data_IF_916599449855
#
_entry.id   IF_916599449855
#
_cell.length_a   1.000
_cell.length_b   1.000
_cell.length_c   1.000
_cell.angle_alpha   90.00
_cell.angle_beta   90.00
_cell.angle_gamma   90.00
#
_symmetry.space_group_name_H-M   'P 1'
#
loop_
_entity.id
_entity.type
_entity.pdbx_description
1 polymer ?
#
# COMPACT_ATOMS: atom_id res chain seq x y z
N UNK A 1 58.58 4.21 7.67
CA UNK A 1 57.59 5.24 7.89
C UNK A 1 57.09 5.76 6.38
N UNK A 2 57.72 6.39 5.46
CA UNK A 2 57.26 7.11 3.95
C UNK A 2 56.27 6.52 3.43
N UNK A 3 55.93 4.83 3.23
CA UNK A 3 55.05 3.87 2.39
C UNK A 3 53.92 4.58 3.49
N UNK A 4 53.58 4.78 4.16
CA UNK A 4 52.37 4.70 5.19
C UNK A 4 51.89 6.05 4.86
N UNK A 5 52.58 7.21 4.67
CA UNK A 5 52.69 8.81 4.31
C UNK A 5 51.89 8.88 3.11
N UNK A 6 52.22 8.14 2.01
CA UNK A 6 52.08 8.53 0.94
C UNK A 6 50.45 7.51 0.61
N UNK A 7 50.28 6.61 1.39
CA UNK A 7 49.24 5.66 1.41
C UNK A 7 47.80 7.00 1.82
N UNK A 8 48.25 7.27 2.93
CA UNK A 8 47.12 8.63 3.61
C UNK A 8 47.15 9.49 2.86
N UNK A 9 48.18 10.53 1.84
CA UNK A 9 47.87 10.97 1.11
C UNK A 9 47.01 10.53 -0.39
N UNK A 10 47.17 9.08 -1.03
CA UNK A 10 46.10 8.92 -1.73
C UNK A 10 44.90 8.84 -1.38
N UNK A 11 44.81 8.64 -0.46
CA UNK A 11 43.51 8.42 0.41
C UNK A 11 42.15 9.63 0.22
N UNK A 12 43.43 10.70 1.16
CA UNK A 12 42.59 11.83 1.36
C UNK A 12 42.73 12.58 -0.27
N UNK A 13 43.33 12.37 -1.70
CA UNK A 13 43.38 12.86 -2.33
C UNK A 13 41.87 12.37 -3.68
N UNK A 14 41.80 10.96 -2.62
CA UNK A 14 40.69 10.23 -3.80
C UNK A 14 39.36 10.69 -3.05
N UNK A 15 38.91 11.09 -2.01
CA UNK A 15 38.02 11.56 -0.98
C UNK A 15 37.68 13.36 -1.49
N UNK A 16 38.78 13.72 -1.55
CA UNK A 16 38.77 15.33 -2.02
C UNK A 16 37.99 15.26 -3.87
N UNK A 17 38.44 14.47 -4.74
CA UNK A 17 38.33 13.99 -5.79
C UNK A 17 36.92 13.84 -6.01
N UNK A 18 36.65 12.77 -4.76
CA UNK A 18 34.43 12.37 -4.58
C UNK A 18 34.00 13.16 -4.40
N UNK A 19 34.63 14.09 -3.04
CA UNK A 19 33.43 15.85 -2.66
C UNK A 19 33.57 16.51 -3.95
N UNK A 20 34.33 17.10 -4.75
CA UNK A 20 34.35 18.01 -5.62
C UNK A 20 33.17 17.19 -7.07
N UNK A 21 33.91 15.70 -7.56
CA UNK A 21 32.79 15.47 -8.25
C UNK A 21 31.00 15.46 -7.72
N UNK A 22 30.69 15.21 -6.54
CA UNK A 22 29.63 15.24 -6.12
C UNK A 22 28.87 16.57 -6.31
N UNK A 23 30.02 17.36 -5.95
CA UNK A 23 29.49 19.41 -6.24
C UNK A 23 29.20 19.45 -7.47
N UNK A 24 30.23 19.20 -8.27
CA UNK A 24 29.86 19.35 -9.69
C UNK A 24 28.76 18.73 -10.12
N UNK A 25 28.10 18.05 -10.06
CA UNK A 25 27.25 16.92 -10.39
C UNK A 25 26.15 17.47 -9.72
N UNK A 26 25.70 17.78 -8.60
CA UNK A 26 24.79 18.86 -8.06
C UNK A 26 24.73 20.28 -8.53
N UNK A 27 25.33 20.83 -8.87
CA UNK A 27 25.86 22.22 -9.42
C UNK A 27 25.24 22.06 -11.22
N UNK A 28 25.53 20.96 -12.04
CA UNK A 28 25.08 20.66 -13.44
C UNK A 28 23.38 20.56 -13.38
N UNK A 29 22.99 20.25 -12.11
CA UNK A 29 21.25 19.34 -11.98
C UNK A 29 21.14 20.56 -11.61
N UNK A 30 21.73 21.52 -10.85
CA UNK A 30 20.84 23.56 -10.69
C UNK A 30 20.47 23.94 -12.16
N UNK A 31 21.67 23.42 -13.05
CA UNK A 31 21.55 24.73 -14.05
C UNK A 31 20.31 24.95 -14.96
N UNK A 32 19.82 23.48 -15.43
CA UNK A 32 18.58 22.95 -16.02
C UNK A 32 17.89 23.39 -15.65
N UNK A 33 17.76 24.24 -14.60
CA UNK A 33 16.40 24.95 -14.15
C UNK A 33 15.85 26.68 -14.86
N UNK A 34 16.83 27.22 -15.37
CA UNK A 34 16.66 28.59 -16.04
C UNK A 34 16.62 28.41 -17.75
N UNK A 35 16.03 27.49 -18.31
CA UNK A 35 15.87 28.24 -20.03
C UNK A 35 14.70 28.13 -20.56
N UNK A 36 13.86 29.34 -20.58
CA UNK A 36 13.00 29.47 -21.52
C UNK A 36 12.47 28.48 -22.48
N UNK A 37 11.08 28.47 -22.65
CA UNK A 37 10.26 28.35 -24.06
C UNK A 37 8.68 29.18 -23.98
N UNK A 38 8.46 30.03 -24.86
CA UNK A 38 7.56 30.71 -25.31
C UNK A 38 6.07 30.08 -25.92
N UNK A 39 5.34 30.90 -25.54
CA UNK A 39 4.28 30.49 -26.24
C UNK A 39 3.62 30.32 -27.56
N UNK A 40 2.48 29.33 -27.41
CA UNK A 40 1.71 29.11 -29.08
C UNK A 40 0.89 29.21 -28.78
N UNK A 41 -0.41 29.88 -29.13
CA UNK A 41 -1.95 29.29 -29.42
C UNK A 41 -3.10 28.47 -30.61
N UNK A 42 -3.87 27.94 -29.91
CA UNK A 42 -5.47 28.21 -30.49
C UNK A 42 -5.78 26.71 -30.92
N UNK A 43 -7.58 26.95 -30.46
CA UNK A 43 -9.00 26.84 -30.72
C UNK A 43 -9.46 25.28 -31.08
N UNK A 44 -10.32 25.24 -30.21
CA UNK A 44 -11.48 24.13 -31.06
C UNK A 44 -11.75 22.65 -30.41
N UNK A 45 -12.78 22.73 -29.65
CA UNK A 45 -13.82 21.98 -29.44
C UNK A 45 -13.65 20.20 -29.75
N UNK A 46 -14.91 20.04 -28.58
CA UNK A 46 -16.04 19.19 -28.70
C UNK A 46 -15.59 17.42 -28.51
N UNK A 47 -15.81 17.28 -27.09
CA UNK A 47 -16.83 15.41 -27.53
C UNK A 47 -16.27 14.55 -27.72
N UNK A 48 -15.94 13.57 -26.15
CA UNK A 48 -16.77 12.12 -26.52
C UNK A 48 -15.98 10.94 -26.16
N UNK A 49 -16.05 10.38 -25.12
CA UNK A 49 -15.52 8.90 -24.77
C UNK A 49 -14.45 8.40 -25.26
N UNK A 50 -13.80 8.30 -24.49
CA UNK A 50 -12.78 7.05 -24.73
C UNK A 50 -11.68 6.48 -23.44
N UNK A 51 -12.39 5.29 -22.50
CA UNK A 51 -10.78 4.62 -21.77
C UNK A 51 -9.92 3.93 -22.78
N UNK A 52 -9.08 5.03 -22.40
CA UNK A 52 -7.79 4.35 -22.37
C UNK A 52 -6.40 4.35 -21.12
N UNK A 53 -7.03 3.25 -20.53
CA UNK A 53 -5.75 2.53 -19.80
C UNK A 53 -4.27 2.53 -20.72
N UNK A 54 -3.60 3.72 -20.96
CA UNK A 54 -2.23 2.90 -21.82
C UNK A 54 -1.44 4.82 -20.68
N UNK A 55 -0.10 4.48 -20.05
CA UNK A 55 0.84 3.23 -20.34
C UNK A 55 1.94 4.09 -19.85
N UNK A 56 2.56 3.49 -19.23
CA UNK A 56 4.16 3.59 -18.74
C UNK A 56 4.52 5.13 -18.24
N UNK A 57 4.24 5.78 -16.72
CA UNK A 57 4.65 7.22 -16.69
C UNK A 57 5.82 7.77 -17.08
N UNK A 58 5.98 8.70 -17.71
CA UNK A 58 7.10 9.84 -17.91
C UNK A 58 7.62 10.43 -16.25
N UNK A 59 8.72 10.42 -15.78
CA UNK A 59 9.65 11.25 -14.97
C UNK A 59 9.05 12.91 -14.66
N UNK A 60 7.93 13.01 -15.14
CA UNK A 60 7.58 14.19 -14.96
C UNK A 60 6.32 14.61 -14.58
N UNK A 61 5.06 13.93 -14.02
CA UNK A 61 4.03 14.51 -14.07
C UNK A 61 3.47 13.29 -13.12
N UNK A 62 3.46 13.35 -11.83
CA UNK A 62 2.73 12.86 -10.43
C UNK A 62 1.79 13.97 -10.22
N UNK A 63 0.91 14.36 -10.93
CA UNK A 63 -0.18 15.07 -9.86
C UNK A 63 -0.52 14.45 -8.52
N UNK A 64 0.49 15.40 -7.21
CA UNK A 64 -0.73 14.52 -6.26
C UNK A 64 -1.73 14.74 -6.44
N UNK A 65 -2.80 13.38 -6.44
CA UNK A 65 -3.48 13.38 -6.76
C UNK A 65 -3.85 13.40 -4.95
N UNK A 66 -4.81 14.93 -4.47
CA UNK A 66 -5.25 14.88 -3.70
C UNK A 66 -6.15 13.85 -3.14
N UNK A 67 -5.68 12.91 -1.95
CA UNK A 67 -6.51 11.28 -2.22
C UNK A 67 -7.72 11.60 -1.50
N UNK A 68 -8.82 11.48 -1.84
CA UNK A 68 -10.25 11.94 -1.66
C UNK A 68 -10.19 11.31 -0.19
N UNK A 69 -10.77 12.00 0.65
CA UNK A 69 -11.11 12.03 1.71
C UNK A 69 -12.15 11.24 1.76
N UNK A 70 -12.80 9.99 2.57
CA UNK A 70 -13.59 9.29 2.70
C UNK A 70 -14.40 9.86 3.53
N UNK A 71 -15.84 10.50 2.55
CA UNK A 71 -16.86 10.89 2.86
C UNK A 71 -17.59 10.03 3.60
N UNK A 72 -18.17 9.95 4.55
CA UNK A 72 -19.00 9.11 5.41
C UNK A 72 -20.85 9.69 5.52
N UNK A 73 -21.53 8.51 5.28
CA UNK A 73 -22.89 8.91 5.42
C UNK A 73 -23.18 9.25 6.94
N UNK A 74 -22.35 8.74 7.88
CA UNK A 74 -22.26 8.98 9.27
C UNK A 74 -21.86 9.00 10.26
N UNK A 75 -21.74 10.11 11.32
CA UNK A 75 -20.46 9.83 12.37
C UNK A 75 -20.39 8.64 12.57
N UNK A 76 -18.81 8.36 12.41
CA UNK A 76 -18.39 7.02 13.15
C UNK A 76 -18.24 6.87 14.55
N UNK A 77 -18.68 5.82 14.94
CA UNK A 77 -18.50 5.96 16.76
C UNK A 77 -17.87 4.38 16.83
N UNK A 78 -17.31 4.51 18.38
CA UNK A 78 -17.03 2.81 19.17
C UNK A 78 -18.26 2.88 19.55
N UNK A 79 -18.46 1.07 19.56
CA UNK A 79 -19.57 0.50 20.74
C UNK A 79 -19.11 0.71 21.99
N UNK A 80 -19.99 1.43 22.88
CA UNK A 80 -19.92 1.10 24.25
C UNK A 80 -21.46 0.87 25.03
N UNK A 81 -21.35 0.04 25.78
CA UNK A 81 -20.19 -1.05 26.48
C UNK A 81 -19.79 -1.90 24.89
N UNK A 82 -18.14 -1.82 25.52
CA UNK A 82 -17.46 -3.01 24.23
C UNK A 82 -18.28 -4.46 24.51
N UNK A 83 -18.42 -4.67 23.45
CA UNK A 83 -19.32 -6.70 23.23
C UNK A 83 -17.93 -7.48 23.04
N UNK A 84 -18.45 -8.85 22.64
CA UNK A 84 -17.91 -9.50 22.45
C UNK A 84 -16.99 -9.23 20.92
N UNK A 85 -15.35 -9.91 20.93
CA UNK A 85 -14.40 -9.43 19.73
C UNK A 85 -15.44 -10.38 18.40
N UNK A 86 -15.31 -9.40 16.98
CA UNK A 86 -15.80 -10.20 16.32
C UNK A 86 -14.43 -10.38 15.40
N UNK A 87 -14.54 -11.58 14.78
CA UNK A 87 -13.11 -11.34 13.05
C UNK A 87 -13.91 -11.14 12.32
N UNK A 88 -13.08 -10.59 11.53
CA UNK A 88 -13.48 -10.48 9.73
C UNK A 88 -12.47 -11.10 9.32
N UNK A 89 -12.08 -12.64 9.34
CA UNK A 89 -11.12 -13.36 8.57
C UNK A 89 -11.35 -13.67 7.15
N UNK A 90 -10.06 -13.80 6.48
CA UNK A 90 -10.66 -14.20 5.13
C UNK A 90 -8.44 -14.35 4.58
N UNK A 91 -8.34 -14.94 3.75
CA UNK A 91 -7.69 -14.83 2.92
C UNK A 91 -6.79 -13.28 2.28
N UNK A 92 -5.72 -12.85 2.33
CA UNK A 92 -5.17 -11.62 1.80
C UNK A 92 -5.69 -11.16 0.43
N UNK A 93 -6.13 -10.36 -0.02
CA UNK A 93 -6.59 -9.54 -1.31
C UNK A 93 -8.17 -10.09 -2.06
N UNK A 94 -8.83 -11.09 -0.57
CA UNK A 94 -10.44 -10.97 -0.40
C UNK A 94 -10.98 -9.85 -0.59
N UNK A 95 -10.68 -8.82 -0.29
CA UNK A 95 -11.64 -7.68 -0.24
C UNK A 95 -12.55 -7.02 0.86
N UNK A 96 -11.15 -7.64 2.47
CA UNK A 96 -11.38 -7.12 3.39
C UNK A 96 -11.91 -5.31 3.62
N UNK A 97 -10.84 -4.45 3.10
CA UNK A 97 -11.18 -3.22 2.88
C UNK A 97 -11.87 -2.41 2.81
N UNK A 98 -12.66 -3.21 1.77
CA UNK A 98 -13.94 -2.72 0.71
C UNK A 98 -15.08 -3.16 1.84
N UNK A 99 -14.90 -4.73 2.02
CA UNK A 99 -16.60 -4.56 3.19
C UNK A 99 -16.78 -4.05 4.33
N UNK A 100 -15.48 -3.59 5.19
CA UNK A 100 -15.34 -3.17 6.12
C UNK A 100 -15.56 -1.19 5.87
N UNK A 101 -15.03 -1.17 4.91
CA UNK A 101 -15.91 0.33 4.24
C UNK A 101 -17.59 0.48 4.04
N UNK A 102 -18.08 -0.69 3.89
CA UNK A 102 -19.39 -1.09 3.54
C UNK A 102 -20.33 -0.96 5.16
N UNK A 103 -19.44 -1.56 5.63
CA UNK A 103 -19.62 -2.15 7.57
C UNK A 103 -19.72 -0.78 8.44
N UNK A 104 -18.94 0.17 7.56
CA UNK A 104 -18.83 1.09 8.77
C UNK A 104 -19.59 2.49 8.30
N UNK A 105 -19.81 2.31 6.72
CA UNK A 105 -20.28 3.14 5.97
C UNK A 105 -22.59 2.86 6.50
N UNK A 106 -22.75 1.75 6.62
CA UNK A 106 -23.93 1.09 6.87
C UNK A 106 -24.70 1.30 8.33
N UNK A 107 -23.51 1.12 9.23
CA UNK A 107 -23.21 0.96 10.50
C UNK A 107 -23.28 2.32 11.55
N UNK A 108 -22.36 3.20 10.72
CA UNK A 108 -22.09 4.14 11.43
C UNK A 108 -21.14 3.41 12.26
N UNK A 109 -20.57 2.52 12.86
CA UNK A 109 -19.94 1.63 13.88
C UNK A 109 -17.98 1.71 13.08
N UNK A 110 -17.24 1.90 13.64
CA UNK A 110 -15.84 1.70 13.58
C UNK A 110 -15.53 0.07 13.28
N UNK A 111 -14.70 -0.31 12.02
CA UNK A 111 -13.86 -1.64 11.87
C UNK A 111 -12.60 -1.66 12.50
N UNK A 112 -12.23 -3.09 12.73
CA UNK A 112 -11.02 -2.75 13.48
C UNK A 112 -9.95 -3.46 12.88
N UNK A 113 -9.00 -4.13 12.99
CA UNK A 113 -8.01 -4.55 12.35
C UNK A 113 -6.53 -4.81 13.59
N UNK A 114 -6.25 -6.30 13.24
CA UNK A 114 -5.12 -7.10 13.73
C UNK A 114 -3.91 -6.03 13.87
N UNK A 115 -3.99 -5.65 12.41
CA UNK A 115 -2.78 -4.80 11.61
C UNK A 115 -2.34 -3.03 12.06
N UNK A 116 -1.39 -2.58 12.06
CA UNK A 116 -1.12 -1.49 12.28
C UNK A 116 -0.95 -0.52 10.78
N UNK A 117 -1.74 -0.55 10.12
CA UNK A 117 -1.82 0.43 8.60
C UNK A 117 -1.52 1.38 8.59
N UNK A 118 -1.02 2.53 8.59
CA UNK A 118 -0.91 3.83 9.23
C UNK A 118 -2.01 4.46 7.64
N UNK A 119 -1.32 3.68 6.56
CA UNK A 119 -2.13 4.41 5.24
C UNK A 119 -3.67 4.60 5.49
N UNK A 120 -3.82 3.08 5.67
CA UNK A 120 -5.59 3.20 6.20
C UNK A 120 -6.12 3.67 6.95
N UNK A 121 -5.16 3.75 7.61
CA UNK A 121 -5.39 4.82 9.49
C UNK A 121 -6.32 6.11 9.14
N UNK A 122 -4.79 6.85 8.23
CA UNK A 122 -4.90 8.57 7.90
C UNK A 122 -6.63 8.50 6.18
N UNK A 123 -6.63 7.15 6.17
CA UNK A 123 -7.73 7.28 4.70
C UNK A 123 -8.90 6.05 5.26
N UNK A 124 -9.70 6.60 6.54
CA UNK A 124 -10.76 6.49 6.96
C UNK A 124 -10.73 4.92 7.94
N UNK A 125 -9.99 4.38 8.36
CA UNK A 125 -9.77 3.62 9.30
C UNK A 125 -9.48 3.82 10.43
N UNK A 126 -10.01 4.37 11.29
CA UNK A 126 -9.49 5.04 12.21
C UNK A 126 -9.10 4.35 13.56
N UNK A 127 -9.42 3.30 13.61
CA UNK A 127 -9.62 2.14 14.52
C UNK A 127 -8.36 0.79 14.15
N UNK A 128 -7.56 0.84 13.42
CA UNK A 128 -6.40 0.14 12.67
C UNK A 128 -5.80 0.35 14.31
N UNK A 129 -5.61 -1.42 14.10
CA UNK A 129 -4.63 -1.51 15.47
C UNK A 129 -5.56 -1.64 17.03
N UNK A 130 -6.64 -1.60 16.72
CA UNK A 130 -7.93 -1.75 17.63
C UNK A 130 -8.26 -3.24 17.36
N UNK A 131 -8.86 -4.54 18.41
CA UNK A 131 -8.76 -5.78 18.37
C UNK A 131 -9.67 -6.16 19.60
N UNK A 132 -10.28 -5.64 20.25
CA UNK A 132 -11.40 -5.74 21.29
C UNK A 132 -12.71 -5.46 20.78
N UNK A 133 -13.63 -5.34 21.35
CA UNK A 133 -14.61 -5.29 21.65
C UNK A 133 -15.68 -3.88 20.93
N UNK A 134 -14.59 -2.85 21.44
CA UNK A 134 -15.19 -1.67 20.98
C UNK A 134 -15.47 -1.05 19.37
N UNK A 135 -15.00 -1.95 18.55
CA UNK A 135 -15.33 -1.95 17.14
C UNK A 135 -16.00 -3.03 16.94
N UNK A 136 -17.64 -2.68 15.61
CA UNK A 136 -18.27 -3.59 14.99
C UNK A 136 -17.22 -5.21 14.61
N UNK A 137 -16.17 -5.14 13.99
CA UNK A 137 -15.06 -6.46 13.25
C UNK A 137 -14.30 -5.80 13.22
N UNK A 138 -13.04 -7.27 13.42
CA UNK A 138 -11.52 -6.66 13.81
C UNK A 138 -11.16 -7.56 12.32
N UNK A 139 -10.46 -6.59 11.59
CA UNK A 139 -9.79 -7.44 10.13
C UNK A 139 -8.75 -8.41 10.78
N UNK A 140 -8.41 -10.14 10.01
CA UNK A 140 -7.33 -10.70 10.91
C UNK A 140 -7.26 -11.74 9.43
N UNK A 141 -5.96 -11.94 9.40
CA UNK A 141 -5.81 -13.01 8.16
C UNK A 141 -4.46 -14.30 9.18
N UNK A 142 -4.48 -14.22 10.44
CA UNK A 142 -4.13 -15.00 11.34
C UNK A 142 -5.02 -16.33 11.28
N UNK A 143 -4.53 -17.44 11.71
CA UNK A 143 -5.21 -18.62 11.61
C UNK A 143 -4.52 -19.48 12.78
N UNK A 144 -5.20 -20.68 13.43
CA UNK A 144 -4.80 -21.85 14.83
C UNK A 144 -5.63 -20.88 15.57
N UNK A 145 -5.04 -21.70 16.98
CA UNK A 145 -5.98 -21.77 18.11
C UNK A 145 -5.68 -20.27 19.17
N UNK A 146 -4.22 -19.91 18.71
CA UNK A 146 -4.40 -18.99 19.25
C UNK A 146 -4.22 -17.67 18.79
N UNK A 147 -4.98 -17.72 17.89
CA UNK A 147 -5.47 -16.18 16.93
C UNK A 147 -7.29 -16.40 17.02
N UNK A 148 -7.40 -17.76 16.96
CA UNK A 148 -8.90 -17.33 17.89
C UNK A 148 -9.37 -17.01 18.40
N UNK A 149 -8.79 -17.46 19.93
CA UNK A 149 -8.74 -17.39 21.44
C UNK A 149 -9.40 -15.62 21.43
N UNK A 150 -8.98 -15.29 20.39
CA UNK A 150 -9.16 -13.16 20.85
C UNK A 150 -10.22 -13.34 20.48
N UNK A 151 -11.06 -14.15 19.54
CA UNK A 151 -12.34 -13.79 19.40
C UNK A 151 -13.80 -14.87 19.75
N UNK A 152 -14.53 -14.38 19.83
CA UNK A 152 -16.18 -14.82 20.18
C UNK A 152 -16.84 -15.28 19.34
N UNK A 153 -16.92 -14.47 17.94
CA UNK A 153 -17.41 -14.99 16.67
C UNK A 153 -16.56 -14.82 15.45
N UNK A 154 -17.01 -15.51 14.48
CA UNK A 154 -16.06 -14.80 13.11
C UNK A 154 -17.05 -14.64 11.82
N UNK A 155 -17.04 -13.74 11.00
CA UNK A 155 -17.20 -13.66 9.41
C UNK A 155 -16.38 -13.98 8.64
N UNK A 156 -16.38 -15.03 8.08
CA UNK A 156 -15.26 -15.41 7.13
C UNK A 156 -16.05 -15.05 5.45
N UNK A 157 -14.66 -14.69 4.98
CA UNK A 157 -15.18 -13.59 4.21
C UNK A 157 -13.88 -14.13 2.21
N UNK A 158 -14.68 -14.71 1.91
CA UNK A 158 -14.31 -16.00 0.58
C UNK A 158 -14.17 -15.11 -0.36
N UNK A 159 -13.29 -15.55 -1.08
CA UNK A 159 -12.84 -14.69 -2.84
C UNK A 159 -12.66 -15.89 -3.80
N UNK A 160 -13.18 -16.21 -4.86
CA UNK A 160 -12.46 -17.28 -5.77
C UNK A 160 -10.81 -17.19 -5.72
N UNK A 161 -10.00 -18.54 -5.54
CA UNK A 161 -8.73 -18.22 -5.32
C UNK A 161 -7.46 -17.52 -6.06
N UNK A 162 -7.75 -17.71 -7.79
CA UNK A 162 -7.08 -17.15 -8.77
C UNK A 162 -6.93 -15.49 -8.25
N UNK A 163 -8.25 -14.93 -8.58
CA UNK A 163 -8.83 -13.35 -7.84
C UNK A 163 -7.55 -13.04 -6.98
N UNK A 164 -8.09 -13.88 -5.59
CA UNK A 164 -7.58 -13.16 -4.45
C UNK A 164 -5.66 -13.53 -4.28
N UNK A 165 -5.61 -14.55 -5.28
CA UNK A 165 -4.13 -14.59 -5.35
C UNK A 165 -3.41 -13.41 -5.86
N UNK A 166 -3.93 -13.27 -7.16
CA UNK A 166 -3.44 -12.12 -8.04
C UNK A 166 -3.69 -11.24 -7.37
N UNK A 167 -4.70 -10.51 -6.23
CA UNK A 167 -4.83 -8.94 -6.07
C UNK A 167 -3.81 -8.54 -4.75
N UNK A 168 -3.47 -10.01 -4.06
CA UNK A 168 -2.42 -9.77 -3.00
C UNK A 168 -1.24 -10.24 -3.84
N UNK A 169 -0.55 -9.96 -4.61
CA UNK A 169 0.68 -10.14 -5.27
C UNK A 169 0.61 -8.61 -5.84
N UNK A 170 -0.61 -8.41 -6.06
CA UNK A 170 -0.45 -6.86 -6.74
C UNK A 170 -0.11 -5.87 -5.54
N UNK A 171 -0.65 -6.01 -4.51
CA UNK A 171 -0.39 -5.66 -3.45
C UNK A 171 0.71 -5.57 -2.83
N UNK A 172 1.38 -6.63 -2.65
CA UNK A 172 2.74 -6.76 -2.41
C UNK A 172 3.98 -6.24 -3.29
N UNK A 173 3.19 -6.01 -4.53
CA UNK A 173 4.67 -5.50 -5.49
C UNK A 173 3.95 -4.07 -6.06
N UNK A 174 3.31 -3.61 -5.68
CA UNK A 174 2.84 -2.32 -6.48
C UNK A 174 1.98 -1.34 -5.04
N UNK A 175 1.77 -2.32 -4.18
CA UNK A 175 1.15 -1.38 -2.55
C UNK A 175 -0.70 -2.05 -3.01
N UNK A 176 -0.90 -1.02 -1.61
CA UNK A 176 -2.72 -1.61 -1.64
C UNK A 176 -3.64 -1.19 -2.80
N UNK A 177 -3.02 0.09 -3.85
CA UNK A 177 -4.01 0.27 -4.87
C UNK A 177 -3.26 0.53 -6.20
N UNK A 178 -2.24 -0.29 -6.10
CA UNK A 178 -1.19 -0.29 -7.64
C UNK A 178 -1.52 -1.64 -7.69
N UNK A 179 -1.06 -1.99 -9.37
CA UNK A 179 -0.62 -3.52 -9.77
C UNK A 179 0.98 -3.94 -9.85
N UNK A 180 1.05 -4.88 -10.25
CA UNK A 180 2.66 -5.70 -10.03
C UNK A 180 3.40 -4.89 -11.65
N UNK A 181 4.09 -4.26 -11.32
CA UNK A 181 4.41 -4.28 -12.76
C UNK A 181 4.99 -5.27 -13.66
N UNK A 182 5.43 -5.56 -14.88
CA UNK A 182 5.11 -6.79 -15.47
C UNK A 182 6.47 -7.62 -15.17
N UNK A 183 7.55 -7.11 -15.08
CA UNK A 183 8.80 -7.76 -14.97
C UNK A 183 8.40 -8.57 -13.52
N UNK A 184 7.97 -8.00 -12.51
CA UNK A 184 7.70 -8.98 -11.43
C UNK A 184 7.16 -10.20 -11.59
N UNK A 185 6.83 -10.35 -12.37
CA UNK A 185 5.81 -11.75 -12.72
C UNK A 185 6.83 -12.32 -13.28
N UNK A 186 7.65 -11.87 -14.48
CA UNK A 186 8.62 -12.54 -15.00
C UNK A 186 9.61 -13.22 -14.04
N UNK A 187 10.06 -12.39 -13.28
CA UNK A 187 10.94 -12.13 -12.22
C UNK A 187 11.41 -13.70 -11.75
N UNK A 188 10.11 -14.73 -11.33
CA UNK A 188 10.14 -15.75 -11.01
C UNK A 188 9.68 -16.94 -11.16
N UNK A 189 9.36 -16.37 -12.93
CA UNK A 189 9.09 -17.51 -13.87
C UNK A 189 7.48 -18.24 -13.70
N UNK A 190 6.66 -16.83 -13.21
CA UNK A 190 5.56 -16.93 -12.73
C UNK A 190 5.28 -17.57 -11.45
N UNK A 191 6.50 -18.09 -10.79
CA UNK A 191 6.43 -18.60 -9.25
C UNK A 191 6.22 -17.13 -8.57
N UNK A 192 5.29 -16.75 -8.21
CA UNK A 192 4.80 -16.43 -6.47
C UNK A 192 5.00 -16.73 -5.48
N UNK A 193 6.33 -16.50 -5.07
CA UNK A 193 6.38 -17.44 -3.57
C UNK A 193 5.61 -16.82 -2.35
N UNK A 194 4.26 -17.31 -2.88
CA UNK A 194 3.61 -17.17 -2.14
C UNK A 194 3.46 -18.66 -1.23
N UNK A 195 4.00 -18.50 0.18
CA UNK A 195 4.16 -19.58 0.76
C UNK A 195 2.53 -20.08 1.04
N UNK A 196 2.13 -20.95 -0.06
CA UNK A 196 0.53 -21.94 0.24
C UNK A 196 0.74 -22.59 1.11
N UNK A 197 0.44 -22.29 2.61
CA UNK A 197 0.16 -22.83 3.76
C UNK A 197 -1.57 -22.92 3.04
N UNK A 198 -2.65 -23.22 2.37
CA UNK A 198 -3.80 -23.11 2.20
C UNK A 198 -4.70 -22.16 3.09
N UNK A 199 -4.95 -21.21 3.33
CA UNK A 199 -5.63 -20.45 4.57
C UNK A 199 -7.14 -20.95 4.52
N UNK A 200 -7.92 -21.52 3.41
CA UNK A 200 -9.12 -21.95 3.53
C UNK A 200 -9.07 -23.21 4.76
N UNK A 201 -8.06 -23.98 4.27
CA UNK A 201 -7.97 -25.34 5.52
C UNK A 201 -8.19 -24.57 6.92
N UNK A 202 -7.08 -23.58 6.69
CA UNK A 202 -6.47 -23.41 8.28
C UNK A 202 -7.53 -22.37 8.74
N UNK A 203 -8.10 -21.71 8.50
CA UNK A 203 -9.64 -21.07 8.69
C UNK A 203 -10.65 -21.52 9.26
N UNK A 204 -10.70 -23.02 8.63
CA UNK A 204 -12.36 -23.17 8.25
C UNK A 204 -11.87 -24.36 9.46
N UNK A 205 -10.99 -25.48 9.12
CA UNK A 205 -10.77 -26.79 9.85
C UNK A 205 -9.83 -26.01 11.03
N UNK A 206 -10.16 -26.99 12.20
CA UNK A 206 -8.93 -26.96 14.21
C UNK A 206 -7.53 -27.34 13.22
#
# INVERSE_FOLDING_TARGET
MLFKRIRFWTVILLLILYVIGILILTAVSLHDTRGSYKSGSSIHSRYNSKSRSFDYGLPGFKSRLRRPKVNWCTDLKYINPPGPAIALASFPGSGNTWLRYLLQQATGFHTGSVYKDYGLRKNGFPAESISNGSVLVVKTHEWGPRARCNFSKAILLVRTPAAAIQAEFNRQSGGHIGFAAPDRYKRLRGRCKLQYNIILYKIIYP
#
